data_IF_772554755701
#
_entry.id   IF_772554755701
#
_cell.length_a   1.000
_cell.length_b   1.000
_cell.length_c   1.000
_cell.angle_alpha   90.00
_cell.angle_beta   90.00
_cell.angle_gamma   90.00
#
_symmetry.space_group_name_H-M   'P 1'
#
loop_
_entity.id
_entity.type
_entity.pdbx_description
1 polymer ?
#
# COMPACT_ATOMS: atom_id res chain seq x y z
N UNK A 1 -37.72 -13.67 34.25
CA UNK A 1 -36.53 -13.28 34.34
C UNK A 1 -35.95 -14.05 33.64
N UNK A 2 -35.27 -14.00 32.71
CA UNK A 2 -34.59 -14.51 31.13
C UNK A 2 -34.08 -13.20 30.53
N UNK A 3 -34.92 -12.48 29.87
CA UNK A 3 -34.71 -11.23 28.99
C UNK A 3 -33.58 -10.65 29.30
N UNK A 4 -33.30 -9.91 30.10
CA UNK A 4 -32.53 -8.90 30.20
C UNK A 4 -30.97 -9.04 29.95
N UNK A 5 -30.57 -10.28 29.94
CA UNK A 5 -29.30 -10.90 29.34
C UNK A 5 -29.02 -10.71 28.24
N UNK A 6 -29.87 -10.93 27.33
CA UNK A 6 -30.17 -10.54 25.97
C UNK A 6 -30.01 -9.28 25.45
N UNK A 7 -30.71 -8.81 26.06
CA UNK A 7 -31.16 -6.64 25.82
C UNK A 7 -29.62 -6.75 26.00
N UNK A 8 -28.91 -6.31 27.24
CA UNK A 8 -27.58 -6.04 27.15
C UNK A 8 -26.33 -6.43 26.34
N UNK A 9 -26.51 -7.91 25.77
CA UNK A 9 -25.62 -8.45 24.84
C UNK A 9 -25.45 -7.95 23.49
N UNK A 10 -27.14 -7.48 23.33
CA UNK A 10 -27.22 -6.49 21.94
C UNK A 10 -26.90 -5.42 21.68
N UNK A 11 -27.04 -4.34 23.08
CA UNK A 11 -26.67 -3.31 23.47
C UNK A 11 -24.89 -3.09 22.99
N UNK A 12 -24.01 -3.86 23.40
CA UNK A 12 -22.99 -4.03 23.77
C UNK A 12 -22.76 -4.35 22.44
N UNK A 13 -23.18 -5.40 21.95
CA UNK A 13 -22.80 -5.78 20.16
C UNK A 13 -22.86 -4.82 19.23
N UNK A 14 -24.35 -3.68 19.33
CA UNK A 14 -24.46 -2.57 18.97
C UNK A 14 -23.37 -1.73 19.03
N UNK A 15 -23.12 -1.05 20.14
CA UNK A 15 -22.18 -0.28 20.37
C UNK A 15 -21.02 -0.56 20.05
N UNK A 16 -20.48 -1.82 19.92
CA UNK A 16 -19.01 -2.38 19.40
C UNK A 16 -19.44 -2.44 17.93
N UNK A 17 -20.12 -2.77 17.35
CA UNK A 17 -20.58 -2.51 15.71
C UNK A 17 -20.32 -0.67 15.79
N UNK A 18 -20.93 -0.19 15.79
CA UNK A 18 -21.08 1.42 15.82
C UNK A 18 -19.29 1.96 15.70
N UNK A 19 -18.80 1.18 16.86
CA UNK A 19 -17.20 1.45 16.94
C UNK A 19 -16.65 1.51 15.74
N UNK A 20 -16.33 0.07 15.49
CA UNK A 20 -15.60 -0.66 14.20
C UNK A 20 -15.91 0.04 13.35
N UNK A 21 -16.70 1.13 12.81
CA UNK A 21 -16.90 2.08 11.80
C UNK A 21 -17.17 0.79 10.49
N UNK A 22 -17.82 1.88 9.20
CA UNK A 22 -18.40 1.31 8.29
C UNK A 22 -17.29 0.67 7.32
N UNK A 23 -16.39 -0.03 7.58
CA UNK A 23 -15.17 -0.53 6.74
C UNK A 23 -16.24 -2.09 6.58
N UNK A 24 -16.57 -2.06 5.85
CA UNK A 24 -17.13 -3.45 5.08
C UNK A 24 -16.01 -4.46 4.79
N UNK A 25 -16.10 -5.43 4.98
CA UNK A 25 -14.78 -6.47 4.66
C UNK A 25 -14.12 -6.50 3.21
N UNK A 26 -15.16 -5.96 2.31
CA UNK A 26 -14.83 -5.68 1.02
C UNK A 26 -14.07 -4.26 0.22
N UNK A 27 -14.29 -3.47 1.39
CA UNK A 27 -13.09 -2.36 1.21
C UNK A 27 -11.91 -2.89 2.19
N UNK A 28 -11.77 -2.98 2.91
CA UNK A 28 -10.20 -3.52 3.56
C UNK A 28 -9.61 -4.41 2.00
N UNK A 29 -10.73 -5.75 1.67
CA UNK A 29 -10.03 -6.61 -0.24
C UNK A 29 -9.21 -5.39 -0.77
N UNK A 30 -10.27 -4.28 -1.33
CA UNK A 30 -10.04 -2.85 -1.90
C UNK A 30 -8.95 -2.69 -1.52
N UNK A 31 -8.47 -2.21 -0.57
CA UNK A 31 -7.41 -1.34 -0.21
C UNK A 31 -6.35 -2.40 -0.15
N UNK A 32 -6.38 -3.17 0.01
CA UNK A 32 -5.02 -4.55 0.24
C UNK A 32 -4.43 -4.78 -1.14
N UNK A 33 -5.84 -4.85 -2.33
CA UNK A 33 -5.47 -5.27 -3.54
C UNK A 33 -4.80 -3.96 -4.44
N UNK A 34 -5.01 -2.77 -3.94
CA UNK A 34 -4.86 -1.42 -4.53
C UNK A 34 -2.72 -1.10 -4.46
N UNK A 35 -2.94 -1.45 -2.52
CA UNK A 35 -1.96 -1.32 -1.98
C UNK A 35 -0.84 -2.38 -2.96
N UNK A 36 -1.02 -4.17 -3.02
CA UNK A 36 -0.47 -5.16 -3.73
C UNK A 36 -0.17 -4.67 -5.36
N UNK A 37 -1.21 -4.34 -5.85
CA UNK A 37 -1.25 -3.63 -7.34
C UNK A 37 -0.09 -2.27 -7.63
N UNK A 38 -0.04 -1.19 -6.61
CA UNK A 38 0.69 -0.69 -6.37
C UNK A 38 2.34 -0.72 -6.36
N UNK A 39 2.63 -1.97 -4.99
CA UNK A 39 3.97 -2.19 -5.17
C UNK A 39 4.75 -3.36 -6.25
N UNK A 40 3.17 -3.48 -7.20
CA UNK A 40 4.09 -4.37 -8.18
C UNK A 40 4.35 -3.56 -9.04
N UNK A 41 3.27 -2.54 -9.64
CA UNK A 41 3.63 -1.49 -10.81
C UNK A 41 4.99 -0.53 -10.15
N UNK A 42 5.27 -0.56 -9.09
CA UNK A 42 6.57 0.42 -8.44
C UNK A 42 7.28 -0.42 -8.82
N UNK A 43 7.78 -1.53 -8.52
CA UNK A 43 8.88 -2.71 -8.31
C UNK A 43 9.44 -2.77 -9.89
N UNK A 44 8.60 -3.02 -10.61
CA UNK A 44 8.41 -3.06 -12.10
C UNK A 44 8.86 -1.60 -12.57
N UNK A 45 8.22 -0.54 -12.45
CA UNK A 45 8.95 0.33 -12.69
C UNK A 45 10.80 1.03 -12.41
N UNK A 46 11.24 0.34 -11.30
CA UNK A 46 12.08 0.65 -10.56
C UNK A 46 12.91 -0.48 -11.45
N UNK A 47 12.85 -1.35 -12.00
CA UNK A 47 13.49 -2.35 -12.63
C UNK A 47 13.74 -1.68 -14.20
N UNK A 48 12.75 -1.42 -14.82
CA UNK A 48 13.05 -0.82 -15.90
C UNK A 48 13.61 0.97 -16.12
N UNK A 49 13.74 1.50 -14.83
CA UNK A 49 14.44 2.25 -14.80
C UNK A 49 16.01 2.24 -14.86
N UNK A 50 16.55 1.04 -14.54
CA UNK A 50 17.70 1.06 -14.55
C UNK A 50 18.39 -0.37 -15.41
N UNK A 51 17.48 -0.74 -15.99
CA UNK A 51 17.49 -1.21 -17.59
C UNK A 51 17.74 -0.66 -18.63
N UNK A 52 16.50 1.09 -18.40
CA UNK A 52 16.94 2.24 -19.61
C UNK A 52 18.54 3.23 -19.15
N UNK A 53 18.38 3.01 -18.35
CA UNK A 53 19.76 3.61 -17.41
C UNK A 53 21.26 2.69 -18.13
N UNK A 54 20.94 1.72 -18.86
CA UNK A 54 22.28 1.09 -18.77
C UNK A 54 22.84 0.48 -17.80
N UNK A 55 22.43 0.50 -16.70
CA UNK A 55 22.97 -0.10 -15.78
C UNK A 55 22.61 -1.61 -15.26
N UNK A 56 23.72 -1.92 -14.98
CA UNK A 56 23.13 -3.56 -14.67
C UNK A 56 22.18 -3.84 -13.21
N UNK A 57 21.82 -4.42 -13.30
CA UNK A 57 20.60 -5.67 -12.10
C UNK A 57 21.43 -5.82 -11.13
N UNK A 58 22.57 -6.46 -11.01
CA UNK A 58 23.61 -6.89 -10.71
C UNK A 58 24.20 -6.02 -9.86
N UNK A 59 24.34 -4.73 -9.74
CA UNK A 59 24.56 -3.54 -9.01
C UNK A 59 23.43 -3.02 -8.37
N UNK A 60 22.54 -2.42 -8.51
CA UNK A 60 21.35 -2.46 -8.43
C UNK A 60 20.30 -3.67 -7.86
N UNK A 61 21.03 -4.53 -7.34
CA UNK A 61 20.40 -5.84 -6.60
C UNK A 61 19.37 -5.21 -5.53
N UNK A 62 19.14 -3.87 -4.71
CA UNK A 62 18.48 -3.46 -3.53
C UNK A 62 17.59 -2.86 -4.32
N UNK A 63 16.16 -2.35 -3.87
CA UNK A 63 15.61 -1.24 -3.86
C UNK A 63 15.78 -0.13 -3.53
N UNK A 64 16.65 -0.05 -2.62
CA UNK A 64 17.59 1.54 -2.19
C UNK A 64 18.09 2.11 -3.51
N UNK A 65 18.66 0.75 -3.94
CA UNK A 65 19.92 1.47 -4.23
C UNK A 65 19.05 1.90 -6.11
N UNK A 66 18.09 1.16 -6.47
CA UNK A 66 17.06 1.77 -7.71
C UNK A 66 16.52 2.67 -7.33
N UNK A 67 16.14 3.14 -6.03
CA UNK A 67 15.49 4.54 -5.76
C UNK A 67 16.03 5.53 -5.88
N UNK A 68 17.93 4.89 -5.71
CA UNK A 68 18.70 6.38 -5.63
C UNK A 68 19.06 6.80 -7.36
N UNK A 69 18.80 5.47 -7.96
CA UNK A 69 19.24 6.15 -10.01
C UNK A 69 17.96 7.04 -9.78
N UNK A 70 17.05 6.70 -9.86
CA UNK A 70 15.44 7.43 -9.95
C UNK A 70 15.15 8.28 -9.62
N UNK A 71 15.85 8.59 -7.99
CA UNK A 71 15.70 10.32 -7.64
C UNK A 71 17.18 10.88 -8.65
N UNK A 72 18.05 10.08 -8.94
CA UNK A 72 19.58 10.82 -9.64
C UNK A 72 18.98 11.83 -11.08
N UNK A 73 17.85 10.52 -11.83
CA UNK A 73 17.19 10.78 -13.13
C UNK A 73 16.22 12.06 -13.41
N UNK A 74 15.36 11.91 -11.85
CA UNK A 74 14.49 13.14 -11.93
C UNK A 74 15.15 14.22 -11.42
N UNK A 75 16.52 14.74 -10.97
CA UNK A 75 16.89 15.55 -10.49
C UNK A 75 17.70 16.29 -11.69
N UNK A 76 18.28 15.36 -12.41
CA UNK A 76 18.67 15.58 -14.13
C UNK A 76 17.72 16.19 -14.83
N UNK A 77 16.16 15.64 -15.14
CA UNK A 77 15.12 16.18 -15.46
C UNK A 77 14.47 17.43 -15.20
N UNK A 78 14.55 17.87 -13.90
CA UNK A 78 14.34 19.14 -13.24
C UNK A 78 15.03 20.12 -13.20
N UNK A 79 16.78 19.72 -13.68
CA UNK A 79 17.52 21.13 -13.78
C UNK A 79 17.86 21.27 -15.14
N UNK A 80 16.80 21.01 -16.17
CA UNK A 80 16.86 21.21 -17.51
C UNK A 80 15.78 22.32 -18.02
N UNK A 81 15.48 23.27 -16.66
CA UNK A 81 14.32 24.05 -17.09
C UNK A 81 14.99 25.16 -16.87
#
# INVERSE_FOLDING_TARGET
MYLLGAELNQKLFSAADNLRSKMDASEYKNYLLGLIFYKYLSDRLLEQVVLLADESLEEYDTVSKQCCIVNYFQMKNQKKI
#
